data_IF_155888438263
#
_entry.id   IF_155888438263
#
_cell.length_a   1.000
_cell.length_b   1.000
_cell.length_c   1.000
_cell.angle_alpha   90.00
_cell.angle_beta   90.00
_cell.angle_gamma   90.00
#
_symmetry.space_group_name_H-M   'P 1'
#
loop_
_entity.id
_entity.type
_entity.pdbx_description
1 polymer ?
#
# COMPACT_ATOMS: atom_id res chain seq x y z
N UNK A 1 7.91 -52.23 11.07
CA UNK A 1 7.46 -51.29 12.23
C UNK A 1 8.36 -50.18 13.04
N UNK A 2 9.29 -50.96 14.02
CA UNK A 2 10.08 -50.54 14.91
C UNK A 2 11.12 -49.33 14.47
N UNK A 3 11.91 -49.94 13.11
CA UNK A 3 12.52 -49.11 12.30
C UNK A 3 11.69 -47.92 11.14
N UNK A 4 10.54 -47.83 11.13
CA UNK A 4 9.66 -46.43 10.47
C UNK A 4 9.33 -45.68 11.88
N UNK A 5 8.64 -46.44 12.94
CA UNK A 5 8.47 -45.75 13.99
C UNK A 5 9.52 -44.38 14.68
N UNK A 6 10.92 -45.19 14.17
CA UNK A 6 12.32 -44.36 14.68
C UNK A 6 12.23 -43.62 13.89
N UNK A 7 12.44 -43.75 12.01
CA UNK A 7 12.45 -42.52 11.20
C UNK A 7 11.76 -41.62 11.27
N UNK A 8 10.06 -41.84 11.62
CA UNK A 8 8.96 -40.92 11.62
C UNK A 8 9.28 -39.88 12.90
N UNK A 9 9.67 -40.20 14.20
CA UNK A 9 10.50 -39.88 15.13
C UNK A 9 11.56 -38.72 15.23
N UNK A 10 12.02 -38.99 14.04
CA UNK A 10 13.66 -38.35 14.37
C UNK A 10 13.25 -37.07 12.90
N UNK A 11 12.32 -37.27 12.23
CA UNK A 11 11.85 -36.69 10.62
C UNK A 11 10.86 -35.39 12.03
N UNK A 12 9.86 -35.89 12.76
CA UNK A 12 9.26 -35.04 14.18
C UNK A 12 9.78 -34.08 14.61
N UNK A 13 10.74 -34.76 15.11
CA UNK A 13 12.10 -33.43 16.07
C UNK A 13 12.87 -32.83 14.92
N UNK A 14 13.29 -33.17 13.77
CA UNK A 14 13.72 -31.89 13.26
C UNK A 14 12.87 -31.08 12.43
N UNK A 15 11.63 -31.21 12.27
CA UNK A 15 10.81 -30.25 11.91
C UNK A 15 10.19 -29.28 13.58
N UNK A 16 10.12 -29.93 14.11
CA UNK A 16 10.00 -29.19 15.57
C UNK A 16 11.39 -28.20 16.18
N UNK A 17 12.72 -28.59 15.47
CA UNK A 17 13.78 -27.50 15.65
C UNK A 17 13.98 -26.31 14.55
N UNK A 18 12.79 -26.09 14.36
CA UNK A 18 13.08 -24.58 13.20
C UNK A 18 13.29 -23.67 14.46
N UNK A 19 14.40 -22.81 14.33
CA UNK A 19 14.53 -21.53 15.73
C UNK A 19 13.18 -20.04 14.29
N UNK A 20 12.16 -20.19 15.92
CA UNK A 20 11.33 -19.20 14.85
C UNK A 20 12.26 -18.09 15.37
N UNK A 21 12.03 -16.90 14.30
CA UNK A 21 13.08 -15.56 14.51
C UNK A 21 12.38 -15.08 15.40
N UNK A 22 13.28 -14.96 16.71
CA UNK A 22 12.92 -14.13 17.81
C UNK A 22 13.64 -12.53 17.02
N UNK A 23 12.80 -11.27 17.29
CA UNK A 23 13.17 -9.90 17.49
C UNK A 23 12.89 -9.76 18.63
N UNK A 24 14.49 -8.74 19.16
CA UNK A 24 14.47 -8.33 20.19
C UNK A 24 13.15 -7.21 20.42
N UNK A 25 12.66 -6.43 21.73
CA UNK A 25 12.16 -5.52 21.37
C UNK A 25 13.02 -4.26 21.97
N UNK A 26 12.90 -3.11 21.24
CA UNK A 26 13.23 -1.85 20.52
C UNK A 26 12.74 -0.82 21.44
N UNK A 27 13.44 -0.60 22.36
CA UNK A 27 12.67 1.00 23.04
C UNK A 27 13.19 2.14 22.81
N UNK A 28 12.00 2.76 22.52
CA UNK A 28 12.61 4.43 21.91
C UNK A 28 11.58 5.42 22.92
N UNK A 29 12.33 6.48 23.25
CA UNK A 29 11.48 7.72 24.08
C UNK A 29 11.69 8.73 22.89
N UNK A 30 10.52 9.61 23.41
CA UNK A 30 9.80 10.81 22.71
C UNK A 30 9.60 11.52 23.48
N UNK A 31 9.42 13.17 23.21
CA UNK A 31 8.79 14.28 23.94
C UNK A 31 8.10 15.18 22.90
N UNK A 32 6.78 15.02 22.91
CA UNK A 32 5.74 16.16 22.05
C UNK A 32 5.42 17.17 22.76
N UNK A 33 5.87 18.56 22.15
CA UNK A 33 5.36 19.71 22.14
C UNK A 33 4.55 20.44 21.96
N UNK A 34 2.98 20.34 22.26
CA UNK A 34 1.56 20.63 21.65
C UNK A 34 2.17 22.27 21.78
N UNK A 35 2.65 22.88 22.76
CA UNK A 35 2.57 24.22 23.34
C UNK A 35 3.41 25.06 22.18
N UNK A 36 3.92 24.24 21.37
CA UNK A 36 5.10 25.11 20.15
C UNK A 36 4.75 25.05 19.04
N UNK A 37 3.58 25.88 18.60
CA UNK A 37 3.31 25.58 16.77
C UNK A 37 4.40 25.89 16.09
N UNK A 38 4.26 24.46 14.95
CA UNK A 38 5.53 25.08 14.07
C UNK A 38 4.43 25.84 12.91
N UNK A 39 5.40 25.44 11.56
CA UNK A 39 4.76 26.43 10.40
C UNK A 39 3.61 25.30 9.91
N UNK A 40 2.90 26.13 8.49
CA UNK A 40 1.46 25.27 8.26
C UNK A 40 2.04 23.84 7.38
N UNK A 41 2.37 22.68 7.73
CA UNK A 41 2.43 21.44 6.59
C UNK A 41 1.33 21.39 5.83
N UNK A 42 1.73 21.76 4.53
CA UNK A 42 0.85 22.31 3.23
C UNK A 42 0.03 21.25 2.69
N UNK A 43 -1.37 21.43 2.14
CA UNK A 43 -1.95 20.08 1.86
C UNK A 43 -1.06 19.52 0.62
N UNK A 44 -0.59 20.50 -0.30
CA UNK A 44 0.80 20.64 -1.49
C UNK A 44 1.41 19.08 -1.55
N UNK A 45 1.81 18.69 -0.08
CA UNK A 45 3.09 17.64 0.44
C UNK A 45 2.16 16.50 -0.24
N UNK A 46 1.33 16.33 -0.21
CA UNK A 46 0.29 15.36 -0.91
C UNK A 46 -0.55 14.82 -2.59
N UNK A 47 0.34 15.93 -3.30
CA UNK A 47 0.18 16.03 -4.09
C UNK A 47 -0.18 14.73 -5.74
N UNK A 48 -0.31 14.40 -6.26
CA UNK A 48 0.28 13.37 -7.09
C UNK A 48 0.39 13.69 -8.94
N UNK A 49 0.88 12.91 -8.93
CA UNK A 49 1.40 12.79 -10.49
C UNK A 49 1.41 12.12 -11.74
N UNK A 50 1.03 12.17 -12.93
CA UNK A 50 -0.40 11.50 -13.95
C UNK A 50 0.43 11.77 -15.50
N UNK A 51 1.47 10.80 -15.85
CA UNK A 51 1.55 10.89 -16.81
C UNK A 51 1.61 10.00 -17.83
N UNK A 52 1.46 10.17 -19.27
CA UNK A 52 1.15 9.52 -20.72
C UNK A 52 2.04 8.26 -20.33
N UNK A 53 2.30 7.28 -19.63
CA UNK A 53 3.23 6.38 -19.04
C UNK A 53 2.39 5.21 -18.96
N UNK A 54 2.45 3.98 -20.21
CA UNK A 54 1.72 2.85 -19.33
C UNK A 54 0.18 2.67 -19.63
N UNK A 55 -0.15 2.05 -18.48
CA UNK A 55 -1.70 2.17 -18.18
C UNK A 55 -1.92 3.73 -17.34
N UNK A 56 -1.57 4.58 -16.72
CA UNK A 56 -1.31 5.30 -15.75
C UNK A 56 -3.07 6.26 -16.37
N UNK A 57 -2.88 6.85 -18.03
CA UNK A 57 -3.84 7.31 -18.21
C UNK A 57 -5.22 6.73 -18.59
N UNK A 58 -4.63 5.63 -19.66
CA UNK A 58 -5.31 4.82 -20.39
C UNK A 58 -6.02 3.80 -19.38
N UNK A 59 -6.74 3.18 -19.37
CA UNK A 59 -7.05 2.47 -17.99
C UNK A 59 -7.61 3.02 -17.24
N UNK A 60 -5.86 3.32 -16.32
CA UNK A 60 -6.23 3.58 -15.45
C UNK A 60 -7.22 4.77 -14.67
N UNK A 61 -7.49 6.13 -15.81
CA UNK A 61 -8.16 7.14 -15.28
C UNK A 61 -9.22 7.28 -16.31
N UNK A 62 -8.73 7.42 -17.94
CA UNK A 62 -9.42 7.42 -19.08
C UNK A 62 -10.17 6.18 -19.21
N UNK A 63 -11.29 5.80 -19.77
CA UNK A 63 -11.79 4.74 -20.46
C UNK A 63 -12.72 4.65 -21.67
N UNK A 64 -12.93 6.08 -22.09
CA UNK A 64 -13.69 6.73 -22.82
C UNK A 64 -15.54 6.57 -22.52
N UNK A 65 -16.08 7.54 -23.18
CA UNK A 65 -17.60 7.30 -22.70
C UNK A 65 -18.52 5.81 -23.05
N UNK A 66 -17.86 5.76 -24.21
CA UNK A 66 -18.82 4.05 -24.45
C UNK A 66 -18.05 3.11 -23.77
N UNK A 67 -17.64 3.20 -22.86
CA UNK A 67 -16.63 1.55 -22.10
C UNK A 67 -17.84 1.49 -21.42
N UNK A 68 -18.26 0.08 -21.32
CA UNK A 68 -18.49 -0.93 -19.98
C UNK A 68 -18.08 -0.70 -19.15
N UNK A 69 -17.12 0.02 -18.44
CA UNK A 69 -16.23 0.04 -17.36
C UNK A 69 -17.50 1.50 -16.44
N UNK A 70 -18.28 1.62 -15.64
CA UNK A 70 -18.65 2.46 -14.83
C UNK A 70 -17.84 3.78 -15.08
N UNK A 71 -18.28 5.04 -15.88
CA UNK A 71 -17.72 5.97 -15.87
C UNK A 71 -18.31 7.25 -16.09
N UNK A 72 -17.53 8.60 -15.65
CA UNK A 72 -18.42 9.73 -15.72
C UNK A 72 -17.82 10.74 -17.05
N UNK A 73 -18.34 10.67 -18.05
CA UNK A 73 -17.66 11.76 -18.98
C UNK A 73 -16.71 10.97 -19.28
N UNK A 74 -16.21 9.26 -19.74
CA UNK A 74 -14.75 8.36 -19.76
C UNK A 74 -13.95 8.02 -18.55
N UNK A 75 -14.21 9.32 -17.64
CA UNK A 75 -13.60 8.78 -16.61
C UNK A 75 -14.08 7.58 -15.87
N UNK A 76 -12.89 6.51 -14.88
CA UNK A 76 -13.61 5.84 -14.34
C UNK A 76 -14.15 5.92 -12.71
N UNK A 77 -15.42 5.44 -12.23
CA UNK A 77 -15.73 6.34 -11.17
C UNK A 77 -15.30 5.65 -10.39
N UNK A 78 -14.99 4.66 -10.11
CA UNK A 78 -14.37 3.98 -8.80
C UNK A 78 -12.76 4.65 -8.74
N UNK A 79 -12.46 5.33 -9.41
CA UNK A 79 -10.69 5.58 -9.44
C UNK A 79 -11.15 7.44 -9.17
N UNK A 80 -12.00 8.21 -9.43
CA UNK A 80 -12.90 9.30 -9.23
C UNK A 80 -13.01 9.38 -7.85
N UNK A 81 -13.58 8.10 -7.35
CA UNK A 81 -13.97 8.23 -5.39
C UNK A 81 -12.97 8.15 -4.84
N UNK A 82 -12.21 7.12 -5.24
CA UNK A 82 -11.05 6.74 -4.33
C UNK A 82 -10.49 8.41 -4.11
N UNK A 83 -9.98 8.96 -5.74
CA UNK A 83 -9.23 9.87 -5.04
C UNK A 83 -9.72 11.34 -4.41
N UNK A 84 -11.30 11.42 -4.61
CA UNK A 84 -12.22 11.93 -3.70
C UNK A 84 -11.78 11.97 -1.97
N UNK A 85 -11.88 10.69 -2.23
CA UNK A 85 -11.97 10.05 -0.55
C UNK A 85 -10.37 10.83 -0.03
N UNK A 86 -9.60 10.61 -0.97
CA UNK A 86 -8.20 11.24 -0.09
C UNK A 86 -7.69 12.70 0.10
N UNK A 87 -9.10 13.09 -0.77
CA UNK A 87 -8.54 14.93 -0.81
C UNK A 87 -7.54 15.00 -1.80
N UNK A 88 -7.26 14.51 -2.93
CA UNK A 88 -6.00 15.01 -3.86
C UNK A 88 -5.90 17.03 -3.47
N UNK A 89 -4.99 16.83 -3.52
CA UNK A 89 -4.83 18.32 -3.60
C UNK A 89 -4.34 18.99 -5.25
N UNK A 90 -3.79 18.20 -5.84
CA UNK A 90 -3.06 18.67 -6.84
C UNK A 90 -2.67 17.32 -7.66
N UNK A 91 -3.22 18.00 -9.10
CA UNK A 91 -2.23 16.94 -9.95
C UNK A 91 -1.45 17.22 -11.15
N UNK A 92 -0.18 16.82 -11.19
CA UNK A 92 0.87 17.46 -12.14
C UNK A 92 0.67 16.40 -13.33
N UNK A 93 0.69 16.80 -14.79
CA UNK A 93 0.36 16.43 -16.30
C UNK A 93 1.08 16.59 -16.90
N UNK A 94 1.17 16.52 -18.16
CA UNK A 94 1.16 15.15 -18.64
C UNK A 94 2.90 14.20 -18.18
N UNK A 95 3.44 14.97 -18.25
CA UNK A 95 5.23 14.99 -17.58
C UNK A 95 6.22 15.61 -16.78
#
# INVERSE_FOLDING_TARGET
>A
MRRQLLTAVFVAVLLASTPAAFAAEVKVSGTLRVDQPGPQVSRQLFGQFAEHLGTGIYGGVWVGEDSPIPNTRGYRNDVVAALKAIAVPNIRWPG
#
